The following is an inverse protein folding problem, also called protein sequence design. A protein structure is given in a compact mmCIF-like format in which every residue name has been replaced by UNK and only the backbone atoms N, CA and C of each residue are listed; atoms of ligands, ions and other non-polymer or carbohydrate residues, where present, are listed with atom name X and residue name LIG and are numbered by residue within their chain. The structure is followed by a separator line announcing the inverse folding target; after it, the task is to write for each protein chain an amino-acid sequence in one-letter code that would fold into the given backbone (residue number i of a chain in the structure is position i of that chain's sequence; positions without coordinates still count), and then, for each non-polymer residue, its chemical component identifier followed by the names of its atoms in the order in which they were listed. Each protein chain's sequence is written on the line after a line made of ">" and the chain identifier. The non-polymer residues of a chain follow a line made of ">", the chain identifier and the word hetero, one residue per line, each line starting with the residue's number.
data_IF_286794067806
#
_entry.id   IF_286794067806
#
_cell.length_a   1.000
_cell.length_b   1.000
_cell.length_c   1.000
_cell.angle_alpha   90.00
_cell.angle_beta   90.00
_cell.angle_gamma   90.00
#
_symmetry.space_group_name_H-M   'P 1'
#
loop_
_entity.id
_entity.type
_entity.pdbx_description
1 polymer ?
#
# COMPACT_ATOMS: atom_id res chain seq x y z
N UNK A 1 6.45 -11.32 14.01
CA UNK A 1 5.17 -10.71 13.69
C UNK A 1 5.10 -9.07 13.16
N UNK A 2 6.22 -8.45 13.79
CA UNK A 2 6.60 -6.71 13.40
C UNK A 2 6.64 -6.98 11.85
N UNK A 3 7.11 -7.45 11.26
CA UNK A 3 7.57 -7.21 9.60
C UNK A 3 6.27 -7.18 9.19
N UNK A 4 5.15 -7.98 8.94
CA UNK A 4 4.29 -8.37 8.15
C UNK A 4 3.42 -7.25 8.51
N UNK A 5 3.29 -6.90 9.89
CA UNK A 5 2.21 -5.82 10.21
C UNK A 5 2.66 -4.16 9.39
N UNK A 6 4.13 -4.14 9.76
CA UNK A 6 4.53 -2.89 8.78
C UNK A 6 4.66 -3.11 7.69
N UNK A 7 5.00 -3.95 6.87
CA UNK A 7 4.74 -4.40 5.36
C UNK A 7 3.43 -3.76 5.18
N UNK A 8 1.96 -3.99 5.73
CA UNK A 8 0.95 -3.72 5.32
C UNK A 8 0.54 -2.39 5.82
N UNK A 9 1.31 -1.55 7.01
CA UNK A 9 1.11 -0.67 7.47
C UNK A 9 1.44 0.62 6.28
N UNK A 10 2.84 0.04 5.99
CA UNK A 10 3.79 1.01 4.67
C UNK A 10 3.14 0.75 3.43
N UNK A 11 2.91 -0.38 2.66
CA UNK A 11 2.31 -0.55 1.48
C UNK A 11 0.59 0.22 2.07
N UNK A 12 0.24 0.67 2.90
CA UNK A 12 -1.50 1.07 2.91
C UNK A 12 -0.96 2.82 2.92
N UNK A 13 -0.03 3.40 3.30
CA UNK A 13 -0.09 4.57 3.35
C UNK A 13 0.54 4.64 1.84
N UNK A 14 1.60 4.19 1.41
CA UNK A 14 1.72 4.19 0.08
C UNK A 14 0.86 4.43 -0.79
N UNK A 15 -0.13 3.50 -0.62
CA UNK A 15 -0.93 3.20 -1.69
C UNK A 15 -2.34 4.50 -1.47
N UNK A 16 -2.71 4.53 -0.36
CA UNK A 16 -3.34 5.66 0.38
C UNK A 16 -2.57 7.16 -0.24
N UNK A 17 -1.96 7.39 0.05
CA UNK A 17 -1.23 8.57 -0.56
C UNK A 17 -1.16 9.01 -1.95
N UNK A 18 -0.69 8.04 -2.69
CA UNK A 18 -0.23 8.19 -4.19
C UNK A 18 -1.96 8.10 -5.02
N UNK A 19 -2.77 7.82 -4.37
CA UNK A 19 -4.16 7.52 -4.84
C UNK A 19 -4.58 9.02 -4.32
N UNK A 20 -4.38 9.62 -3.10
CA UNK A 20 -4.84 10.79 -3.17
C UNK A 20 -4.16 12.00 -3.93
N UNK A 21 -3.14 11.62 -4.12
CA UNK A 21 -2.04 12.82 -4.65
C UNK A 21 -2.44 12.89 -6.26
N UNK A 22 -3.12 11.36 -7.00
CA UNK A 22 -3.75 11.24 -8.41
C UNK A 22 -4.67 12.31 -8.67
N UNK A 23 -5.67 11.84 -7.27
CA UNK A 23 -7.06 12.74 -7.26
C UNK A 23 -7.37 14.21 -6.97
N UNK A 24 -6.49 14.91 -6.05
CA UNK A 24 -6.28 16.14 -6.27
C UNK A 24 -6.13 17.22 -7.32
N UNK A 25 -6.97 17.82 -7.67
CA UNK A 25 -6.78 19.16 -8.65
C UNK A 25 -5.81 20.12 -7.69
N UNK A 26 -4.87 19.94 -8.26
CA UNK A 26 -3.60 21.00 -7.91
C UNK A 26 -3.37 22.23 -8.40
N UNK A 27 -4.42 22.44 -9.28
CA UNK A 27 -4.76 23.48 -10.18
C UNK A 27 -5.02 24.65 -9.58
N UNK A 28 -5.89 25.13 -8.38
CA UNK A 28 -6.15 25.74 -7.27
C UNK A 28 -4.57 26.72 -6.91
N UNK A 29 -3.53 25.36 -6.50
CA UNK A 29 -2.38 26.12 -6.43
C UNK A 29 -1.32 26.08 -7.17
N UNK A 30 -2.07 26.91 -8.33
CA UNK A 30 -0.92 26.81 -9.68
C UNK A 30 0.07 25.54 -10.31
N UNK A 31 -0.37 24.15 -9.44
CA UNK A 31 0.69 23.52 -9.88
C UNK A 31 -0.19 22.61 -10.85
N UNK A 32 0.55 22.09 -12.08
CA UNK A 32 -0.48 21.27 -12.89
C UNK A 32 0.56 20.13 -13.13
N UNK A 33 0.16 19.55 -11.91
CA UNK A 33 0.74 17.78 -12.57
C UNK A 33 0.59 17.19 -13.42
N UNK A 34 2.06 17.12 -14.09
CA UNK A 34 2.05 16.75 -15.86
C UNK A 34 1.90 15.50 -15.94
N UNK A 35 1.66 14.84 -17.26
CA UNK A 35 1.40 13.30 -17.56
C UNK A 35 2.95 12.61 -16.97
N UNK A 36 3.77 12.89 -16.77
CA UNK A 36 4.93 12.15 -15.63
C UNK A 36 4.76 12.20 -14.87
N UNK A 37 3.94 13.25 -13.94
CA UNK A 37 4.25 13.09 -12.41
C UNK A 37 2.79 12.30 -11.99
N UNK A 38 1.45 12.00 -13.00
CA UNK A 38 0.72 11.42 -12.73
C UNK A 38 1.53 9.80 -12.98
N UNK A 39 2.23 9.66 -13.80
CA UNK A 39 2.72 7.88 -14.43
C UNK A 39 3.78 7.65 -13.35
N UNK A 40 4.34 8.66 -12.44
CA UNK A 40 5.23 7.87 -10.95
C UNK A 40 4.55 7.71 -10.30
N UNK A 41 3.21 8.65 -9.91
CA UNK A 41 1.95 8.75 -9.00
C UNK A 41 1.69 7.17 -9.07
N UNK A 42 1.25 6.22 -10.04
CA UNK A 42 0.61 5.30 -10.52
C UNK A 42 1.66 4.30 -9.94
N UNK A 43 2.86 4.23 -10.28
CA UNK A 43 3.89 3.21 -10.44
C UNK A 43 4.14 3.59 -8.79
N UNK A 44 4.42 4.43 -7.82
CA UNK A 44 4.20 4.22 -6.43
C UNK A 44 3.07 3.78 -5.88
N UNK A 45 1.50 4.19 -6.71
CA UNK A 45 0.44 3.54 -5.59
C UNK A 45 0.57 1.64 -6.16
N UNK A 46 1.32 1.31 -7.32
CA UNK A 46 1.20 -0.13 -8.15
C UNK A 46 2.60 -0.75 -6.76
N UNK A 47 2.99 -0.28 -6.19
CA UNK A 47 4.18 -0.52 -5.32
C UNK A 47 3.73 -0.92 -3.79
N UNK A 48 3.22 0.34 -3.84
CA UNK A 48 2.45 0.42 -2.17
C UNK A 48 1.42 -0.18 -2.65
N UNK A 49 0.62 -0.68 -3.25
CA UNK A 49 -0.72 -1.69 -3.31
C UNK A 49 -0.04 -3.04 -3.09
N UNK A 50 1.49 -3.62 -3.66
CA UNK A 50 1.91 -4.58 -3.60
C UNK A 50 2.45 -4.93 -2.22
N UNK A 51 3.22 -3.93 -1.80
CA UNK A 51 3.68 -4.73 -0.37
C UNK A 51 2.39 -4.69 0.42
N UNK A 52 1.44 -4.00 0.24
CA UNK A 52 0.08 -3.58 1.56
C UNK A 52 -0.57 -5.68 1.31
N UNK A 53 -0.39 -5.99 -0.19
CA UNK A 53 -1.00 -7.50 -0.19
C UNK A 53 -0.04 -8.13 0.22
N UNK A 54 1.07 -8.04 0.14
CA UNK A 54 2.45 -9.25 0.92
C UNK A 54 2.34 -9.34 2.25
N UNK A 55 2.24 -7.82 2.85
CA UNK A 55 1.92 -7.66 3.99
C UNK A 55 0.77 -8.91 4.80
N UNK A 56 -0.83 -8.60 4.19
CA UNK A 56 -1.67 -9.50 4.22
C UNK A 56 -1.82 -10.85 4.53
N UNK A 57 -1.02 -11.43 2.93
CA UNK A 57 -0.88 -12.51 2.50
C UNK A 57 -0.20 -13.49 4.30
N UNK A 58 0.82 -12.44 4.26
CA UNK A 58 2.20 -13.09 5.38
C UNK A 58 1.18 -13.47 6.95
N UNK A 59 0.54 -12.15 7.60
CA UNK A 59 -0.30 -11.97 8.40
C UNK A 59 -1.19 -13.13 8.43
N UNK A 60 -1.88 -13.61 7.16
CA UNK A 60 -2.78 -14.99 7.09
C UNK A 60 -2.63 -16.00 6.98
N UNK A 61 -1.36 -15.95 6.59
CA UNK A 61 -0.42 -17.55 6.51
C UNK A 61 0.02 -17.65 8.17
N UNK A 62 0.29 -16.50 8.81
CA UNK A 62 0.69 -17.05 9.75
C UNK A 62 -0.63 -16.92 11.12
N UNK A 63 -1.55 -16.69 10.47
CA UNK A 63 -2.82 -16.95 11.22
C UNK A 63 -3.49 -18.34 10.92
N UNK A 64 -3.43 -18.70 10.02
CA UNK A 64 -3.57 -20.10 9.90
C UNK A 64 -2.83 -21.19 10.29
N UNK A 65 -1.42 -21.03 10.46
CA UNK A 65 -0.23 -21.41 11.11
C UNK A 65 -0.40 -21.81 12.97
N UNK A 66 -1.33 -20.67 13.29
CA UNK A 66 -1.56 -20.64 14.75
C UNK A 66 -2.85 -21.13 14.75
N UNK A 67 -3.64 -21.31 14.01
CA UNK A 67 -4.80 -22.18 14.29
C UNK A 67 -5.14 -23.27 14.49
N UNK A 68 -4.02 -23.79 13.37
CA UNK A 68 -3.80 -25.54 12.92
C UNK A 68 -3.11 -26.00 14.33
N UNK A 69 -1.70 -25.41 14.64
CA UNK A 69 -1.15 -25.63 15.83
C UNK A 69 -2.01 -25.57 17.47
N UNK A 70 -3.09 -24.89 17.43
CA UNK A 70 -3.86 -25.39 18.37
C UNK A 70 -5.21 -26.22 18.60
N UNK A 71 -5.21 -26.38 17.30
CA UNK A 71 -5.80 -28.25 17.23
C UNK A 71 -5.46 -29.12 17.29
N UNK A 72 -3.65 -29.14 17.23
CA UNK A 72 -3.16 -30.64 17.51
C UNK A 72 -2.84 -30.76 18.83
#
# INVERSE_FOLDING_TARGET
>A
MKLGFSLTIIGLILFATSYSASGMDLSEFGLRIGPLEYHILQWIMILGGGLFILGLVRIMAKSIERNNSKIK
#
